data_IF_755590086502
#
_entry.id   IF_755590086502
#
_cell.length_a   1.000
_cell.length_b   1.000
_cell.length_c   1.000
_cell.angle_alpha   90.00
_cell.angle_beta   90.00
_cell.angle_gamma   90.00
#
_symmetry.space_group_name_H-M   'P 1'
#
loop_
_entity.id
_entity.type
_entity.pdbx_description
1 polymer ?
#
# COMPACT_ATOMS: atom_id res chain seq x y z
N UNK A 1 1.11 21.94 11.46
CA UNK A 1 0.94 21.58 10.00
C UNK A 1 0.04 20.98 9.38
N UNK A 2 -0.86 21.68 8.88
CA UNK A 2 -2.15 20.26 8.88
C UNK A 2 -2.14 19.37 7.68
N UNK A 3 -2.53 18.31 7.36
CA UNK A 3 -2.98 17.14 6.47
C UNK A 3 -2.69 17.89 5.02
N UNK A 4 -3.46 18.70 4.81
CA UNK A 4 -3.74 19.44 3.55
C UNK A 4 -2.30 20.63 3.26
N UNK A 5 -1.98 21.22 4.44
CA UNK A 5 -0.64 22.00 3.72
C UNK A 5 0.57 20.96 3.43
N UNK A 6 0.63 19.83 4.08
CA UNK A 6 1.70 18.76 3.55
C UNK A 6 1.24 18.35 2.02
N UNK A 7 -0.10 17.99 2.30
CA UNK A 7 -0.04 17.03 0.44
C UNK A 7 0.45 18.17 -0.53
N UNK A 8 -0.18 19.88 0.14
CA UNK A 8 0.36 20.50 -0.96
C UNK A 8 2.03 20.51 -1.18
N UNK A 9 2.80 20.66 -0.13
CA UNK A 9 4.22 20.37 -0.46
C UNK A 9 4.64 19.44 -1.31
N UNK A 10 3.96 18.17 -0.99
CA UNK A 10 5.05 17.27 -1.45
C UNK A 10 3.62 17.31 -2.96
N UNK A 11 2.70 18.10 -3.82
CA UNK A 11 2.54 18.05 -5.06
C UNK A 11 3.66 18.79 -5.43
N UNK A 12 4.68 20.13 -5.02
CA UNK A 12 5.81 20.51 -5.34
C UNK A 12 7.12 19.20 -5.53
N UNK A 13 6.97 18.38 -5.22
CA UNK A 13 8.32 17.36 -5.66
C UNK A 13 8.26 16.55 -6.70
N UNK A 14 9.21 16.93 -7.40
CA UNK A 14 9.16 15.83 -8.80
C UNK A 14 8.93 14.06 -8.43
N UNK A 15 8.20 14.00 -10.14
CA UNK A 15 7.62 12.14 -9.57
C UNK A 15 9.10 11.14 -8.91
N UNK A 16 10.13 11.89 -9.25
CA UNK A 16 11.31 10.91 -8.46
C UNK A 16 11.14 11.31 -6.97
N UNK A 17 11.26 12.63 -6.55
CA UNK A 17 11.27 12.63 -4.69
C UNK A 17 9.83 12.15 -4.37
N UNK A 18 8.78 11.92 -5.11
CA UNK A 18 7.82 11.65 -4.45
C UNK A 18 7.79 9.81 -4.34
N UNK A 19 8.09 9.54 -5.01
CA UNK A 19 8.57 7.88 -5.06
C UNK A 19 9.65 7.53 -4.28
N UNK A 20 10.91 8.18 -4.11
CA UNK A 20 11.44 8.22 -2.86
C UNK A 20 10.95 8.35 -1.55
N UNK A 21 10.18 9.29 -1.47
CA UNK A 21 9.18 9.40 -0.30
C UNK A 21 8.49 8.22 0.33
N UNK A 22 7.36 8.13 -0.69
CA UNK A 22 6.78 7.03 -0.84
C UNK A 22 6.60 5.83 -0.24
N UNK A 23 8.51 5.33 -1.38
CA UNK A 23 9.25 3.89 -0.26
C UNK A 23 9.84 4.40 0.94
N UNK A 24 10.62 5.95 1.30
CA UNK A 24 10.96 5.75 2.69
C UNK A 24 9.81 5.37 3.96
N UNK A 25 8.58 6.11 3.46
CA UNK A 25 7.35 5.83 4.15
C UNK A 25 6.86 4.66 4.49
N UNK A 26 6.73 3.74 3.61
CA UNK A 26 6.41 2.67 3.29
C UNK A 26 7.36 1.63 4.65
N UNK A 27 8.75 2.03 4.26
CA UNK A 27 10.18 1.58 4.94
C UNK A 27 9.70 1.78 6.50
N UNK A 28 9.48 2.77 6.84
CA UNK A 28 9.22 3.04 8.06
C UNK A 28 8.10 2.16 8.90
N UNK A 29 7.23 1.84 7.94
CA UNK A 29 5.90 1.31 8.68
C UNK A 29 6.39 -0.30 9.19
N UNK A 30 7.59 -0.76 8.31
CA UNK A 30 7.91 -2.49 8.74
C UNK A 30 8.86 -1.76 9.70
N UNK A 31 9.37 -1.48 9.93
CA UNK A 31 10.05 -1.31 11.48
C UNK A 31 9.39 -0.71 12.35
N UNK A 32 8.43 -0.11 12.41
CA UNK A 32 7.54 0.22 13.48
C UNK A 32 6.95 -1.05 14.67
N UNK A 33 7.90 -0.71 16.22
CA UNK A 33 6.96 -1.71 16.78
C UNK A 33 6.02 -1.79 17.46
N UNK A 34 5.08 -0.61 17.07
CA UNK A 34 3.35 -0.31 17.81
C UNK A 34 2.71 -1.10 15.87
N UNK A 35 3.17 -1.36 14.87
CA UNK A 35 2.51 -2.16 13.90
C UNK A 35 2.15 -3.54 14.21
N UNK A 36 0.87 -3.98 14.32
CA UNK A 36 -0.30 -5.14 14.66
C UNK A 36 0.50 -6.30 14.13
N UNK A 37 1.29 -7.43 14.85
CA UNK A 37 2.12 -8.49 14.00
C UNK A 37 1.26 -8.89 13.03
N UNK A 38 1.33 -9.33 11.99
CA UNK A 38 0.68 -10.27 11.05
C UNK A 38 0.62 -11.44 11.66
N UNK A 39 -1.25 -11.54 11.39
CA UNK A 39 -1.36 -13.17 12.29
C UNK A 39 -1.41 -14.06 11.25
N UNK A 40 -1.35 -15.50 11.90
CA UNK A 40 -0.83 -16.50 11.15
C UNK A 40 -2.41 -16.88 9.64
N UNK A 41 -3.54 -16.04 10.41
CA UNK A 41 -4.55 -16.37 9.28
C UNK A 41 -4.25 -15.30 8.13
N UNK A 42 -3.65 -14.32 8.42
CA UNK A 42 -3.36 -13.18 7.65
C UNK A 42 -2.34 -14.16 6.09
N UNK A 43 -1.05 -14.30 6.87
CA UNK A 43 0.08 -14.84 6.35
C UNK A 43 -0.36 -15.69 5.67
N UNK A 44 -1.67 -16.96 5.80
CA UNK A 44 -2.11 -17.89 4.78
C UNK A 44 -3.19 -17.21 3.62
N UNK A 45 -3.54 -16.19 4.15
CA UNK A 45 -4.16 -15.37 2.83
C UNK A 45 -3.18 -15.08 1.74
N UNK A 46 -2.66 -14.61 2.60
CA UNK A 46 -0.81 -13.87 1.34
C UNK A 46 -0.98 -14.91 0.40
N UNK A 47 -0.16 -15.89 1.25
CA UNK A 47 0.51 -16.88 0.41
C UNK A 47 -0.43 -17.74 -0.62
N UNK A 48 -2.14 -17.97 0.00
CA UNK A 48 -3.03 -18.39 -1.22
C UNK A 48 -3.09 -17.20 -2.67
N UNK A 49 -3.52 -15.84 -2.12
CA UNK A 49 -3.36 -14.84 -3.25
C UNK A 49 -1.99 -14.73 -3.95
N UNK A 50 -0.83 -15.03 -3.24
CA UNK A 50 -0.02 -15.15 -4.25
C UNK A 50 0.26 -16.21 -4.94
N UNK A 51 -0.38 -17.66 -4.46
CA UNK A 51 0.17 -18.70 -5.41
C UNK A 51 -1.09 -18.65 -6.63
N UNK A 52 -2.60 -18.01 -6.33
CA UNK A 52 -3.63 -17.85 -7.24
C UNK A 52 -2.81 -16.43 -8.32
N UNK A 53 -2.41 -15.83 -8.07
CA UNK A 53 -2.03 -14.84 -8.95
C UNK A 53 -1.02 -15.47 -9.82
N UNK A 54 0.08 -16.13 -9.26
CA UNK A 54 1.33 -17.03 -10.16
C UNK A 54 1.05 -17.70 -10.69
N UNK A 55 -0.42 -18.51 -10.49
CA UNK A 55 -1.33 -19.16 -11.44
C UNK A 55 -2.70 -18.70 -13.05
N UNK A 56 -2.45 -17.53 -12.60
CA UNK A 56 -3.59 -17.00 -13.40
C UNK A 56 -3.16 -15.53 -13.18
N UNK A 57 -1.49 -15.78 -14.45
CA UNK A 57 -1.10 -14.17 -14.37
C UNK A 57 -1.77 -13.42 -15.32
N UNK A 58 -3.04 -13.78 -16.42
CA UNK A 58 -3.37 -12.97 -16.78
C UNK A 58 -4.75 -12.34 -16.50
N UNK A 59 -5.06 -12.58 -15.42
CA UNK A 59 -6.25 -12.38 -14.51
C UNK A 59 -6.20 -10.85 -14.21
N UNK A 60 -7.28 -10.48 -14.37
CA UNK A 60 -7.36 -8.83 -14.55
C UNK A 60 -6.80 -8.64 -12.79
N UNK A 61 -6.07 -8.04 -12.48
CA UNK A 61 -6.46 -7.04 -11.27
C UNK A 61 -7.02 -6.57 -10.60
N UNK A 62 -7.04 -5.87 -9.45
CA UNK A 62 -8.25 -4.68 -8.73
C UNK A 62 -7.49 -3.42 -9.19
N UNK A 63 -8.13 -2.64 -9.19
CA UNK A 63 -7.64 -1.41 -9.54
C UNK A 63 -7.66 -0.52 -8.23
N UNK A 64 -6.67 0.57 -7.51
CA UNK A 64 -7.08 0.96 -6.50
C UNK A 64 -8.35 2.10 -6.36
N UNK A 65 -8.80 2.29 -7.68
CA UNK A 65 -10.29 2.94 -7.24
C UNK A 65 -11.45 1.78 -6.98
N UNK A 66 -10.83 0.93 -7.76
CA UNK A 66 -11.85 -0.39 -7.26
C UNK A 66 -12.00 -0.87 -5.68
N UNK A 67 -11.07 -0.69 -4.85
CA UNK A 67 -10.46 -0.76 -3.77
C UNK A 67 -11.10 0.44 -2.63
N UNK A 68 -10.99 1.57 -3.37
CA UNK A 68 -11.21 3.10 -2.49
C UNK A 68 -12.91 2.74 -2.80
N UNK A 69 -13.38 2.54 -3.84
CA UNK A 69 -15.20 1.82 -3.73
C UNK A 69 -15.55 0.69 -2.48
N UNK A 70 -14.53 0.30 -2.24
CA UNK A 70 -14.99 -1.40 -1.52
C UNK A 70 -15.13 -0.89 -0.32
N UNK A 71 -14.01 0.06 0.04
CA UNK A 71 -13.51 0.28 1.64
C UNK A 71 -14.65 1.90 2.05
N UNK A 72 -14.99 2.59 0.89
CA UNK A 72 -16.10 3.54 1.67
C UNK A 72 -17.42 2.92 2.20
N UNK A 73 -17.61 1.62 1.92
CA UNK A 73 -18.94 0.77 2.34
C UNK A 73 -19.06 0.84 3.84
#
# INVERSE_FOLDING_TARGET
>A
MTKAALLDELEQLSPRERLELAYGLLDSVLHDESAPPLSDAHRRELRERLAHHRSNPDEPGVTLDAIRRRLAQ
#
